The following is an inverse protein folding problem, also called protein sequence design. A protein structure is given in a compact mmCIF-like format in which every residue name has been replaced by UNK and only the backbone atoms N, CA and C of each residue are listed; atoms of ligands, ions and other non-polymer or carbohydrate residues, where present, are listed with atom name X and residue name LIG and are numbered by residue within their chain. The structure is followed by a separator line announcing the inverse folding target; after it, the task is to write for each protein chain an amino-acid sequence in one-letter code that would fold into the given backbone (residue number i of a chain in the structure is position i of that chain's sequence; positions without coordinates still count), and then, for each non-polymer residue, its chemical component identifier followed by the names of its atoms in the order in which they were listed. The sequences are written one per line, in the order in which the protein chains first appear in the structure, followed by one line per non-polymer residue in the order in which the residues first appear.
data_IF_377798616663
#
_entry.id   IF_377798616663
#
_cell.length_a   1.000
_cell.length_b   1.000
_cell.length_c   1.000
_cell.angle_alpha   90.00
_cell.angle_beta   90.00
_cell.angle_gamma   90.00
#
_symmetry.space_group_name_H-M   'P 1'
#
loop_
_entity.id
_entity.type
_entity.pdbx_description
1 polymer ?
#
# COMPACT_ATOMS: atom_id res chain seq x y z
N UNK A 1 -11.55 21.40 -24.54
CA UNK A 1 -11.80 21.00 -23.27
C UNK A 1 -10.48 19.47 -23.20
N UNK A 2 -9.51 19.27 -22.34
CA UNK A 2 -8.66 18.54 -22.31
C UNK A 2 -9.37 17.40 -21.01
N UNK A 3 -9.58 16.04 -22.06
CA UNK A 3 -10.38 15.17 -20.75
C UNK A 3 -9.25 14.31 -20.61
N UNK A 4 -8.82 13.89 -19.18
CA UNK A 4 -8.17 13.47 -18.74
C UNK A 4 -8.48 11.71 -18.30
N UNK A 5 -8.61 10.86 -18.71
CA UNK A 5 -9.09 9.46 -18.47
C UNK A 5 -7.41 9.02 -17.59
N UNK A 6 -8.03 8.42 -16.15
CA UNK A 6 -6.80 8.69 -15.42
C UNK A 6 -6.51 6.96 -14.90
N UNK A 7 -8.25 6.47 -14.18
CA UNK A 7 -8.25 5.34 -13.37
C UNK A 7 -9.18 4.19 -14.03
N UNK A 8 -8.68 2.84 -14.65
CA UNK A 8 -9.40 2.29 -15.11
C UNK A 8 -9.56 1.09 -14.42
N UNK A 9 -10.53 0.14 -13.26
CA UNK A 9 -10.63 -1.24 -13.13
C UNK A 9 -12.13 -1.54 -13.47
N UNK A 10 -12.05 -2.77 -13.09
CA UNK A 10 -12.50 -3.81 -13.26
C UNK A 10 -13.54 -4.30 -11.36
N UNK A 11 -14.41 -4.87 -11.99
CA UNK A 11 -15.19 -5.57 -10.95
C UNK A 11 -14.97 -7.05 -10.66
N UNK A 12 -15.56 -7.72 -9.31
CA UNK A 12 -14.95 -9.26 -9.18
C UNK A 12 -15.89 -10.34 -9.79
N UNK A 13 -16.95 -9.61 -10.07
CA UNK A 13 -17.52 -10.56 -10.92
C UNK A 13 -17.11 -10.50 -12.24
N UNK A 14 -16.06 -9.56 -13.06
CA UNK A 14 -16.22 -9.69 -14.14
C UNK A 14 -16.99 -9.50 -15.09
N UNK A 15 -18.24 -7.93 -14.78
CA UNK A 15 -19.37 -7.98 -15.53
C UNK A 15 -19.40 -6.56 -15.43
N UNK A 16 -18.15 -5.74 -15.39
CA UNK A 16 -18.17 -3.89 -15.29
C UNK A 16 -17.07 -4.31 -15.38
N UNK A 17 -16.30 -2.69 -16.20
CA UNK A 17 -15.46 -1.61 -15.94
C UNK A 17 -15.64 -0.44 -15.88
N UNK A 18 -14.73 -0.14 -14.78
CA UNK A 18 -15.07 1.52 -14.29
C UNK A 18 -13.84 2.19 -15.08
N UNK A 19 -13.96 4.01 -15.30
CA UNK A 19 -13.14 4.41 -15.72
C UNK A 19 -13.50 5.76 -15.01
N UNK A 20 -12.32 6.35 -14.42
CA UNK A 20 -12.23 7.51 -13.49
C UNK A 20 -12.12 8.39 -14.88
N UNK A 21 -12.69 9.87 -14.87
CA UNK A 21 -11.76 10.81 -15.88
C UNK A 21 -12.21 12.08 -15.46
N UNK A 22 -11.45 13.42 -15.58
CA UNK A 22 -11.70 14.37 -15.18
C UNK A 22 -10.99 15.59 -15.98
N UNK A 23 -12.11 16.32 -16.24
CA UNK A 23 -11.75 18.06 -16.84
C UNK A 23 -12.25 18.90 -16.07
N UNK A 24 -10.77 20.35 -16.12
CA UNK A 24 -11.41 21.08 -15.00
C UNK A 24 -11.33 21.05 -13.66
N UNK A 25 -12.59 21.23 -12.84
CA UNK A 25 -12.49 21.06 -11.92
C UNK A 25 -13.73 19.66 -11.65
N UNK A 26 -14.19 19.28 -12.85
CA UNK A 26 -14.92 17.53 -12.98
C UNK A 26 -14.36 16.80 -12.84
N UNK A 27 -14.51 15.69 -11.70
CA UNK A 27 -13.89 14.54 -11.98
C UNK A 27 -15.49 13.49 -11.98
N UNK A 28 -15.37 12.67 -12.76
CA UNK A 28 -16.85 11.29 -12.66
C UNK A 28 -15.98 10.12 -13.25
N UNK A 29 -16.78 8.71 -12.63
CA UNK A 29 -17.18 7.91 -13.03
C UNK A 29 -17.59 7.10 -14.34
N UNK A 30 -16.92 6.92 -14.88
CA UNK A 30 -17.75 5.91 -15.74
C UNK A 30 -17.70 4.51 -15.50
N UNK A 31 -18.92 3.87 -16.21
CA UNK A 31 -19.32 2.46 -16.24
C UNK A 31 -19.85 1.68 -17.60
N UNK A 32 -19.22 0.91 -17.93
CA UNK A 32 -19.31 -0.08 -19.23
C UNK A 32 -19.74 -1.37 -18.65
N UNK A 33 -20.76 -1.94 -18.92
CA UNK A 33 -21.21 -3.34 -18.75
C UNK A 33 -20.89 -4.18 -19.78
N UNK A 34 -20.83 -5.54 -19.57
CA UNK A 34 -20.73 -6.61 -20.21
C UNK A 34 -22.20 -6.74 -20.65
N UNK A 35 -22.53 -6.61 -21.78
CA UNK A 35 -23.96 -7.21 -22.55
C UNK A 35 -23.89 -8.45 -23.25
N UNK A 36 -24.62 -9.82 -22.88
CA UNK A 36 -23.97 -10.58 -23.70
C UNK A 36 -25.09 -10.86 -25.04
N UNK A 37 -25.68 -10.16 -24.92
CA UNK A 37 -26.84 -9.91 -26.11
C UNK A 37 -26.31 -8.90 -27.10
N UNK A 38 -25.26 -8.12 -26.97
CA UNK A 38 -24.67 -7.46 -28.21
C UNK A 38 -23.00 -7.29 -27.75
N UNK A 39 -22.48 -8.43 -27.65
CA UNK A 39 -21.21 -8.71 -27.93
C UNK A 39 -19.84 -8.19 -28.81
N UNK A 40 -20.34 -7.29 -29.86
CA UNK A 40 -19.75 -6.40 -30.51
C UNK A 40 -19.65 -4.90 -30.21
N UNK A 41 -20.69 -4.75 -29.02
CA UNK A 41 -20.85 -3.88 -28.47
C UNK A 41 -19.63 -3.16 -27.71
N UNK A 42 -18.76 -1.89 -28.39
CA UNK A 42 -17.52 -1.28 -27.44
C UNK A 42 -17.54 -1.70 -25.92
N UNK A 43 -18.68 -1.09 -25.43
CA UNK A 43 -19.03 -1.98 -24.02
C UNK A 43 -18.26 -3.08 -23.27
N UNK A 44 -19.53 -4.12 -24.25
CA UNK A 44 -18.61 -5.64 -23.88
C UNK A 44 -17.53 -6.05 -24.49
N UNK A 45 -16.54 -5.11 -25.55
CA UNK A 45 -15.51 -5.29 -26.18
C UNK A 45 -14.67 -5.07 -24.68
N UNK A 46 -14.75 -3.80 -24.69
CA UNK A 46 -13.83 -3.21 -23.15
C UNK A 46 -14.10 -4.05 -22.04
N UNK A 47 -15.00 -5.10 -21.37
CA UNK A 47 -15.45 -5.60 -20.13
C UNK A 47 -14.54 -6.71 -20.57
N UNK A 48 -14.75 -7.36 -21.85
CA UNK A 48 -13.72 -8.97 -22.26
C UNK A 48 -12.44 -8.57 -22.11
N UNK A 49 -11.56 -7.29 -23.07
CA UNK A 49 -10.67 -7.35 -22.73
C UNK A 49 -9.53 -7.08 -21.56
N UNK A 50 -10.74 -6.46 -20.90
CA UNK A 50 -10.10 -5.58 -19.59
C UNK A 50 -10.07 -7.14 -18.47
N UNK A 51 -11.46 -8.21 -18.35
CA UNK A 51 -10.99 -9.16 -17.80
C UNK A 51 -10.67 -10.24 -18.70
N UNK A 52 -9.88 -9.97 -19.71
CA UNK A 52 -9.06 -11.16 -20.39
C UNK A 52 -9.93 -12.75 -20.43
N UNK A 53 -11.76 -12.32 -20.87
CA UNK A 53 -13.00 -13.32 -20.93
C UNK A 53 -12.15 -13.67 -22.34
N UNK A 54 -12.42 -15.56 -22.08
CA UNK A 54 -12.16 -15.81 -23.51
C UNK A 54 -13.36 -15.49 -24.89
N UNK A 55 -13.33 -15.09 -25.45
CA UNK A 55 -14.54 -15.07 -26.94
C UNK A 55 -13.66 -16.06 -28.22
N UNK A 56 -15.00 -16.28 -28.58
CA UNK A 56 -15.03 -17.53 -30.09
C UNK A 56 -14.98 -16.05 -31.45
N UNK A 57 -14.55 -15.20 -30.90
CA UNK A 57 -14.40 -14.45 -32.11
C UNK A 57 -13.77 -12.98 -31.68
N UNK A 58 -11.93 -12.62 -32.17
CA UNK A 58 -11.47 -11.75 -32.04
C UNK A 58 -11.81 -10.34 -32.03
N UNK A 59 -13.25 -10.22 -33.13
CA UNK A 59 -13.76 -8.72 -32.99
C UNK A 59 -14.97 -8.11 -31.50
N UNK A 60 -14.53 -9.61 -30.97
CA UNK A 60 -15.54 -9.39 -29.08
C UNK A 60 -14.53 -8.92 -28.06
N UNK A 61 -13.58 -8.62 -28.43
CA UNK A 61 -12.64 -8.06 -27.91
C UNK A 61 -11.89 -6.99 -28.74
N UNK A 62 -10.94 -6.71 -27.65
CA UNK A 62 -9.47 -5.34 -28.67
C UNK A 62 -8.36 -6.27 -28.63
N UNK A 63 -7.29 -5.85 -29.04
CA UNK A 63 -6.30 -6.64 -29.18
C UNK A 63 -5.40 -5.98 -28.78
N UNK A 64 -5.15 -5.64 -28.00
CA UNK A 64 -4.31 -4.61 -26.81
C UNK A 64 -4.84 -3.82 -25.93
N UNK A 65 -4.38 -3.89 -24.45
CA UNK A 65 -4.86 -2.84 -23.48
C UNK A 65 -4.95 -1.17 -24.11
N UNK A 66 -3.74 -1.14 -24.86
CA UNK A 66 -3.93 0.29 -25.32
C UNK A 66 -5.16 1.01 -26.38
N UNK A 67 -5.19 0.19 -27.37
CA UNK A 67 -6.94 -0.42 -27.73
C UNK A 67 -7.84 -0.12 -26.73
N UNK A 68 -7.72 -0.40 -26.18
CA UNK A 68 -9.13 -0.88 -25.66
C UNK A 68 -9.41 0.82 -24.60
N UNK A 69 -8.42 1.30 -23.89
CA UNK A 69 -7.88 2.60 -23.53
C UNK A 69 -7.84 3.57 -24.13
N UNK A 70 -8.19 3.44 -25.45
CA UNK A 70 -8.47 4.62 -26.71
C UNK A 70 -9.85 4.67 -26.91
N UNK A 71 -10.08 3.27 -26.87
CA UNK A 71 -11.71 2.96 -26.84
C UNK A 71 -12.82 3.63 -25.65
N UNK A 72 -12.17 3.67 -24.62
CA UNK A 72 -12.77 4.15 -23.55
C UNK A 72 -12.58 5.34 -23.30
N UNK A 73 -11.68 6.03 -24.40
CA UNK A 73 -11.65 8.04 -24.24
C UNK A 73 -12.44 7.95 -25.26
N UNK A 74 -12.22 7.48 -26.35
CA UNK A 74 -13.34 8.01 -27.22
C UNK A 74 -14.81 8.01 -26.89
N UNK A 75 -15.36 6.90 -26.21
CA UNK A 75 -16.67 6.98 -25.74
C UNK A 75 -16.88 7.85 -24.85
N UNK A 76 -15.95 8.36 -24.09
CA UNK A 76 -15.89 9.48 -22.68
C UNK A 76 -15.88 10.61 -23.12
N UNK A 77 -15.19 10.82 -24.23
CA UNK A 77 -14.84 12.00 -24.84
C UNK A 77 -16.26 12.40 -25.54
N UNK A 78 -17.03 11.38 -25.81
CA UNK A 78 -18.24 11.79 -27.02
C UNK A 78 -19.35 12.01 -25.64
N UNK A 79 -19.56 11.38 -24.70
CA UNK A 79 -20.04 11.68 -23.55
C UNK A 79 -20.40 12.63 -22.81
N UNK A 80 -18.90 13.35 -22.59
CA UNK A 80 -18.69 14.61 -21.23
C UNK A 80 -19.34 15.31 -21.83
N UNK A 81 -19.61 16.32 -22.81
CA UNK A 81 -20.07 17.66 -23.54
C UNK A 81 -21.83 17.39 -23.32
N UNK A 82 -22.17 15.78 -23.37
CA UNK A 82 -23.88 15.94 -23.10
C UNK A 82 -24.08 15.66 -21.09
N UNK A 83 -23.15 15.19 -20.90
CA UNK A 83 -23.46 14.79 -19.44
C UNK A 83 -23.27 16.04 -18.32
N UNK A 84 -21.66 16.20 -18.37
CA UNK A 84 -21.30 17.41 -17.52
C UNK A 84 -21.84 18.81 -17.35
N UNK A 85 -22.95 19.55 -17.69
CA UNK A 85 -23.75 20.21 -17.92
C UNK A 85 -25.28 19.58 -16.68
N UNK A 86 -25.23 18.96 -16.03
CA UNK A 86 -26.33 18.52 -15.46
C UNK A 86 -25.80 18.76 -13.40
N UNK A 87 -26.39 19.04 -13.40
CA UNK A 87 -26.16 19.58 -11.76
C UNK A 87 -26.00 18.01 -11.10
N UNK A 88 -26.70 17.52 -11.19
CA UNK A 88 -26.45 16.33 -10.37
C UNK A 88 -25.25 15.44 -10.62
N UNK A 89 -24.65 15.40 -11.31
CA UNK A 89 -23.79 14.55 -11.91
C UNK A 89 -22.63 15.25 -10.79
N UNK A 90 -22.07 16.20 -10.02
CA UNK A 90 -21.47 16.44 -9.06
C UNK A 90 -21.05 15.61 -7.29
N UNK A 91 -23.03 14.70 -7.29
CA UNK A 91 -23.20 14.32 -6.69
C UNK A 91 -22.08 12.56 -6.59
N UNK A 92 -21.67 12.21 -5.01
CA UNK A 92 -20.67 11.54 -4.78
C UNK A 92 -21.34 9.89 -5.10
N UNK A 93 -22.70 9.55 -4.82
CA UNK A 93 -23.17 8.68 -5.47
C UNK A 93 -23.67 8.51 -6.75
N UNK A 94 -23.50 9.29 -8.01
CA UNK A 94 -23.41 9.19 -9.30
C UNK A 94 -22.61 8.66 -10.72
N UNK A 95 -22.58 7.68 -11.15
CA UNK A 95 -22.12 7.01 -12.14
C UNK A 95 -22.93 7.40 -13.71
N UNK A 96 -22.02 7.60 -14.60
CA UNK A 96 -22.34 8.05 -15.74
C UNK A 96 -22.15 6.32 -16.68
N UNK A 97 -23.37 5.78 -16.74
CA UNK A 97 -23.67 4.46 -17.47
C UNK A 97 -23.09 4.72 -19.17
N UNK A 98 -22.06 4.10 -19.87
CA UNK A 98 -21.96 4.37 -21.22
C UNK A 98 -22.19 3.32 -21.99
N UNK A 99 -23.08 3.08 -23.20
CA UNK A 99 -23.50 1.91 -23.75
C UNK A 99 -23.31 2.18 -25.08
N UNK A 100 -23.00 1.65 -25.90
CA UNK A 100 -22.63 1.29 -27.42
C UNK A 100 -22.72 0.13 -28.20
N UNK A 101 -24.42 0.24 -29.05
CA UNK A 101 -24.23 -0.80 -29.15
C UNK A 101 -23.41 -1.23 -30.73
N UNK A 102 -24.05 -2.57 -31.13
CA UNK A 102 -23.23 -3.30 -32.36
C UNK A 102 -23.53 -2.44 -33.32
N UNK A 103 -23.92 -1.65 -33.91
CA UNK A 103 -24.64 -0.42 -34.71
C UNK A 103 -23.92 0.91 -34.43
N UNK A 104 -23.10 0.89 -33.27
CA UNK A 104 -21.93 2.20 -32.86
C UNK A 104 -22.64 3.34 -32.33
N UNK A 105 -24.15 3.21 -31.98
CA UNK A 105 -25.40 3.96 -31.35
C UNK A 105 -24.36 4.16 -30.15
N UNK A 106 -24.25 5.31 -29.85
CA UNK A 106 -23.80 5.68 -28.31
C UNK A 106 -24.58 6.25 -27.43
N UNK A 107 -25.22 5.65 -26.27
CA UNK A 107 -26.01 6.03 -25.52
C UNK A 107 -25.42 6.01 -23.91
N UNK A 108 -25.80 7.06 -22.87
CA UNK A 108 -25.53 7.04 -21.52
C UNK A 108 -26.64 7.61 -20.75
N UNK A 109 -26.98 7.02 -19.46
CA UNK A 109 -27.55 7.53 -18.39
C UNK A 109 -26.79 8.14 -17.34
N UNK A 110 -26.92 8.97 -16.81
CA UNK A 110 -27.20 9.35 -15.36
C UNK A 110 -27.42 8.23 -14.12
N UNK A 111 -26.91 8.00 -13.42
CA UNK A 111 -27.56 7.07 -11.88
C UNK A 111 -27.20 7.51 -10.97
N UNK A 112 -28.01 7.30 -9.86
CA UNK A 112 -27.80 7.23 -8.38
C UNK A 112 -27.56 5.61 -8.01
N UNK A 113 -26.56 5.17 -7.76
CA UNK A 113 -25.89 3.99 -7.59
C UNK A 113 -26.73 3.87 -5.92
N UNK A 114 -27.73 2.63 -5.59
CA UNK A 114 -27.91 2.37 -4.65
C UNK A 114 -27.07 1.94 -3.10
N UNK A 115 -26.06 0.87 -4.20
CA UNK A 115 -25.02 0.71 -3.10
C UNK A 115 -23.98 1.38 -2.50
N UNK A 116 -24.28 2.88 -2.85
CA UNK A 116 -23.58 4.51 -1.85
C UNK A 116 -23.82 4.05 -0.76
N UNK A 117 -25.18 3.87 -0.45
CA UNK A 117 -25.45 3.53 0.96
C UNK A 117 -24.27 2.73 1.95
N UNK A 118 -24.46 1.47 1.29
CA UNK A 118 -23.61 0.34 1.98
C UNK A 118 -21.97 0.46 1.97
N UNK A 119 -21.55 1.02 1.10
CA UNK A 119 -20.28 2.38 0.82
C UNK A 119 -20.35 3.11 1.99
N UNK A 120 -21.13 3.55 2.58
CA UNK A 120 -21.79 5.32 3.52
C UNK A 120 -21.46 4.17 4.56
N UNK A 121 -22.36 3.38 5.19
CA UNK A 121 -22.23 2.10 6.12
C UNK A 121 -20.96 1.16 6.34
N UNK A 122 -20.05 1.79 5.57
CA UNK A 122 -18.73 0.58 5.60
C UNK A 122 -17.56 1.79 6.41
N UNK A 123 -17.90 2.94 6.38
CA UNK A 123 -16.87 3.67 6.57
C UNK A 123 -17.14 4.27 8.21
N UNK A 124 -16.18 4.61 8.99
CA UNK A 124 -16.20 4.98 10.12
C UNK A 124 -16.37 6.51 10.50
N UNK A 125 -17.36 6.66 11.24
CA UNK A 125 -17.37 8.47 11.42
C UNK A 125 -16.21 9.06 12.38
N UNK A 126 -16.04 10.40 11.94
CA UNK A 126 -15.30 10.77 12.69
C UNK A 126 -14.57 10.93 13.94
N UNK A 127 -15.84 11.01 15.31
CA UNK A 127 -16.00 10.89 16.10
C UNK A 127 -15.49 9.40 17.02
N UNK A 128 -15.54 8.60 16.03
CA UNK A 128 -15.60 6.96 16.29
C UNK A 128 -13.89 6.55 16.10
N UNK A 129 -13.41 7.21 15.05
CA UNK A 129 -11.69 7.54 14.85
C UNK A 129 -10.68 8.33 15.85
N UNK A 130 -11.84 9.54 16.19
CA UNK A 130 -10.69 10.63 17.77
C UNK A 130 -10.74 9.39 18.77
N UNK A 131 -12.43 8.73 18.73
CA UNK A 131 -12.30 7.68 20.01
C UNK A 131 -11.11 6.81 20.53
N UNK A 132 -11.26 6.03 19.52
CA UNK A 132 -11.15 4.42 19.30
C UNK A 132 -9.20 4.78 18.87
N UNK A 133 -8.98 5.17 17.64
CA UNK A 133 -7.45 5.38 17.10
C UNK A 133 -6.66 6.55 17.48
N UNK A 134 -7.39 7.70 17.63
CA UNK A 134 -6.62 9.22 18.26
C UNK A 134 -6.33 9.01 19.66
N UNK A 135 -6.46 8.87 21.09
CA UNK A 135 -6.76 9.15 22.02
C UNK A 135 -5.25 9.16 22.82
N UNK A 136 -4.31 8.94 22.00
CA UNK A 136 -2.65 9.06 22.46
C UNK A 136 -2.09 10.29 21.86
N UNK A 137 -2.75 11.03 20.23
CA UNK A 137 -1.93 11.82 20.00
C UNK A 137 -2.39 13.09 20.28
N UNK A 138 -1.00 13.75 21.38
CA UNK A 138 -1.44 15.21 21.93
C UNK A 138 -1.07 16.34 20.87
N UNK A 139 -2.36 17.01 20.90
CA UNK A 139 -2.01 18.66 20.49
C UNK A 139 -2.09 19.13 19.07
N UNK A 140 -2.02 17.89 18.12
CA UNK A 140 -2.53 18.17 16.29
C UNK A 140 -3.98 18.62 16.12
N UNK A 141 -4.14 19.96 15.79
CA UNK A 141 -5.67 20.04 15.22
C UNK A 141 -5.66 19.19 14.13
N UNK A 142 -6.96 18.50 14.19
CA UNK A 142 -6.83 17.56 12.63
C UNK A 142 -7.58 18.45 11.89
N UNK A 143 -7.00 18.50 10.34
CA UNK A 143 -8.03 19.74 9.36
C UNK A 143 -8.65 18.01 8.64
N UNK A 144 -9.51 18.28 7.98
CA UNK A 144 -10.49 17.67 7.14
C UNK A 144 -10.71 18.07 5.50
N UNK A 145 -10.48 17.43 4.65
CA UNK A 145 -11.23 17.58 3.59
C UNK A 145 -11.98 16.78 2.76
N UNK A 146 -12.68 17.53 1.67
CA UNK A 146 -13.91 16.51 1.44
C UNK A 146 -13.14 15.21 0.32
N UNK A 147 -13.74 14.10 -0.20
CA UNK A 147 -13.52 13.13 -1.23
C UNK A 147 -13.48 13.81 -2.56
N UNK A 148 -14.79 14.60 -2.40
CA UNK A 148 -15.52 15.50 -3.85
C UNK A 148 -14.39 16.87 -4.39
N UNK A 149 -13.71 17.36 -3.33
CA UNK A 149 -12.82 18.54 -3.65
C UNK A 149 -11.39 17.72 -3.84
N UNK A 150 -11.31 16.28 -4.13
CA UNK A 150 -10.03 15.96 -4.84
C UNK A 150 -10.10 15.56 -5.82
N UNK A 151 -9.07 15.81 -7.23
CA UNK A 151 -9.21 15.30 -8.28
C UNK A 151 -7.73 14.33 -8.65
N UNK A 152 -7.84 13.29 -8.73
CA UNK A 152 -6.91 12.17 -9.17
C UNK A 152 -6.27 11.94 -10.25
N UNK A 153 -5.33 11.90 -10.30
CA UNK A 153 -4.06 11.47 -11.54
C UNK A 153 -3.84 10.35 -11.96
N UNK A 154 -2.55 9.84 -11.05
CA UNK A 154 -2.08 8.87 -11.56
C UNK A 154 -1.92 7.21 -10.06
N UNK A 155 -2.02 6.64 -10.37
CA UNK A 155 -2.12 5.11 -9.42
C UNK A 155 -0.77 5.29 -9.46
N UNK A 156 -0.44 5.09 -8.13
CA UNK A 156 0.73 4.81 -7.22
C UNK A 156 1.22 3.30 -7.41
N UNK A 157 2.01 2.62 -7.61
CA UNK A 157 1.87 1.40 -7.67
C UNK A 157 2.13 0.76 -6.24
N UNK A 158 1.28 -0.23 -6.17
CA UNK A 158 0.88 -1.35 -4.67
C UNK A 158 -0.32 -1.85 -4.31
N UNK A 159 -0.87 -2.67 -3.26
CA UNK A 159 -2.06 -2.66 -3.46
C UNK A 159 -2.99 -1.67 -3.00
N UNK A 160 -4.40 -1.52 -3.28
CA UNK A 160 -5.47 -0.71 -2.79
C UNK A 160 -5.26 0.41 -3.85
N UNK A 161 -6.16 1.68 -2.96
CA UNK A 161 -6.45 2.82 -3.48
C UNK A 161 -5.46 3.80 -3.55
N UNK A 162 -4.32 3.59 -3.29
CA UNK A 162 -2.89 4.41 -3.65
C UNK A 162 -3.31 5.78 -4.71
N UNK A 163 -3.28 6.85 -4.74
CA UNK A 163 -3.43 7.57 -5.91
C UNK A 163 -2.99 8.72 -5.99
N UNK A 164 -2.26 10.01 -6.67
CA UNK A 164 -1.97 10.88 -6.95
C UNK A 164 -2.94 11.44 -7.03
N UNK A 165 -3.23 12.93 -6.02
CA UNK A 165 -4.29 13.69 -5.89
C UNK A 165 -3.96 15.10 -5.69
N UNK A 166 -5.30 15.83 -6.49
CA UNK A 166 -4.98 17.63 -6.02
C UNK A 166 -6.16 18.19 -5.35
N UNK A 167 -5.58 18.96 -4.67
CA UNK A 167 -7.17 19.87 -4.10
C UNK A 167 -7.97 20.61 -5.20
N UNK A 168 -8.74 20.47 -5.66
CA UNK A 168 -10.05 21.40 -6.50
C UNK A 168 -9.21 22.85 -6.57
N UNK A 169 -9.30 23.65 -5.38
CA UNK A 169 -9.24 24.80 -4.91
C UNK A 169 -7.76 25.34 -5.10
N UNK A 170 -6.89 24.74 -4.81
CA UNK A 170 -5.35 24.91 -4.92
C UNK A 170 -4.79 25.23 -5.68
N UNK A 171 -4.24 26.67 -6.28
CA UNK A 171 -3.48 27.34 -7.65
C UNK A 171 -2.24 27.04 -7.37
N UNK A 172 -1.76 26.69 -6.26
CA UNK A 172 -0.14 25.95 -6.11
C UNK A 172 0.28 24.93 -6.76
N UNK A 173 -1.04 24.04 -7.01
CA UNK A 173 -0.58 22.42 -7.77
C UNK A 173 -0.16 21.77 -6.63
N UNK A 174 0.16 21.85 -5.25
CA UNK A 174 0.53 20.92 -4.31
C UNK A 174 0.34 19.29 -4.79
N UNK A 175 0.79 18.44 -5.30
CA UNK A 175 0.28 17.10 -5.32
C UNK A 175 0.27 16.46 -4.02
N UNK A 176 -0.59 15.43 -3.51
CA UNK A 176 -0.89 14.73 -2.43
C UNK A 176 -0.81 13.24 -2.83
N UNK A 177 -0.31 12.24 -1.60
CA UNK A 177 -0.59 11.38 -2.42
C UNK A 177 -2.22 10.96 -1.30
N UNK A 178 -3.03 10.27 -2.14
CA UNK A 178 -4.47 10.30 -1.44
C UNK A 178 -3.95 8.53 -0.90
N UNK A 179 -4.10 7.92 0.29
CA UNK A 179 -4.42 6.84 0.68
C UNK A 179 -6.00 6.66 1.16
N UNK A 180 -6.25 5.79 0.65
CA UNK A 180 -7.73 5.99 1.16
C UNK A 180 -9.17 4.57 0.37
N UNK A 181 -10.59 4.73 0.86
CA UNK A 181 -11.45 3.79 0.19
C UNK A 181 -12.30 4.60 -0.54
N UNK A 182 -12.20 4.93 -1.72
CA UNK A 182 -13.01 5.72 -2.81
C UNK A 182 -14.18 4.81 -2.94
N UNK A 183 -15.54 5.56 -3.43
CA UNK A 183 -16.57 4.53 -4.22
C UNK A 183 -16.27 3.60 -4.96
N UNK A 184 -15.32 4.49 -5.96
CA UNK A 184 -14.61 3.30 -6.95
C UNK A 184 -14.17 2.21 -6.70
N UNK A 185 -13.17 2.42 -5.78
CA UNK A 185 -12.54 0.93 -4.98
C UNK A 185 -13.37 -0.06 -4.47
N UNK A 186 -14.80 0.31 -3.63
CA UNK A 186 -16.00 -0.02 -3.23
C UNK A 186 -16.84 -1.08 -4.41
N UNK A 187 -16.56 -0.25 -5.92
CA UNK A 187 -17.22 -1.11 -7.01
C UNK A 187 -16.47 -2.39 -7.59
N UNK A 188 -15.47 -2.09 -7.12
CA UNK A 188 -14.67 -3.39 -8.01
C UNK A 188 -15.10 -4.47 -7.04
N UNK A 189 -15.49 -4.63 -5.42
CA UNK A 189 -16.24 -5.58 -5.00
C UNK A 189 -16.01 -5.83 -3.42
N UNK A 190 -16.64 -6.58 -3.20
CA UNK A 190 -16.80 -6.50 -1.69
C UNK A 190 -15.52 -7.22 -0.93
N UNK A 191 -14.62 -8.51 -1.55
CA UNK A 191 -13.74 -9.09 -0.61
C UNK A 191 -12.59 -8.15 -0.86
N UNK A 192 -12.49 -7.21 -2.06
CA UNK A 192 -10.97 -6.85 -2.18
C UNK A 192 -10.91 -5.53 -1.11
N UNK A 193 -12.27 -4.76 -1.27
CA UNK A 193 -12.79 -3.24 -0.36
C UNK A 193 -12.70 -3.93 0.85
N UNK A 194 -13.18 -5.25 1.44
CA UNK A 194 -13.33 -5.25 3.00
C UNK A 194 -12.12 -5.44 3.24
N UNK A 195 -10.85 -6.04 2.59
CA UNK A 195 -9.43 -5.92 2.73
C UNK A 195 -8.58 -5.12 3.22
N UNK A 196 -8.69 -3.85 2.41
CA UNK A 196 -8.20 -2.86 1.87
C UNK A 196 -8.96 -2.04 3.21
N UNK A 197 -10.00 -1.86 3.32
CA UNK A 197 -10.91 -1.01 4.55
C UNK A 197 -10.46 -1.58 5.69
N UNK A 198 -10.39 -2.79 6.12
CA UNK A 198 -9.56 -3.13 7.20
C UNK A 198 -8.31 -2.85 7.54
N UNK A 199 -7.16 -2.78 6.65
CA UNK A 199 -5.83 -2.24 6.20
C UNK A 199 -5.91 -1.21 6.32
N UNK A 200 -6.59 0.03 5.64
CA UNK A 200 -6.57 1.57 5.83
C UNK A 200 -6.74 1.60 7.89
N UNK A 201 -7.82 1.27 8.28
CA UNK A 201 -8.14 1.35 9.73
C UNK A 201 -7.28 1.23 10.16
N UNK A 202 -6.64 0.28 10.26
CA UNK A 202 -5.14 -0.34 11.07
C UNK A 202 -4.07 0.31 10.60
N UNK A 203 -3.80 0.56 9.14
CA UNK A 203 -2.65 1.48 9.18
C UNK A 203 -2.86 2.91 9.78
N UNK A 204 -3.29 3.37 9.70
CA UNK A 204 -4.13 5.26 10.59
C UNK A 204 -4.18 4.94 12.03
N UNK A 205 -4.27 3.64 12.53
CA UNK A 205 -4.54 3.39 14.35
C UNK A 205 -3.09 3.23 14.14
N UNK A 206 -2.00 2.57 13.68
CA UNK A 206 -0.72 2.51 13.50
C UNK A 206 0.39 3.54 13.74
N UNK A 207 -0.03 4.59 12.60
CA UNK A 207 0.53 5.66 12.13
C UNK A 207 0.39 6.91 13.28
N UNK A 208 -0.88 6.91 13.68
CA UNK A 208 -1.16 8.04 15.05
C UNK A 208 -0.72 7.65 16.16
N UNK A 209 -0.56 6.14 16.14
CA UNK A 209 0.83 5.72 17.80
C UNK A 209 2.14 5.81 17.72
N UNK A 210 2.21 6.18 16.34
CA UNK A 210 3.85 5.91 16.18
C UNK A 210 5.07 7.03 16.51
N UNK A 211 6.01 6.80 17.16
CA UNK A 211 7.09 8.30 17.68
C UNK A 211 6.98 9.24 16.65
N UNK A 212 7.64 10.70 17.22
CA UNK A 212 7.91 11.23 16.20
C UNK A 212 9.29 11.16 16.07
N UNK A 213 9.77 10.92 14.55
CA UNK A 213 11.04 10.78 14.44
C UNK A 213 11.30 11.36 12.85
N UNK A 214 12.56 11.83 12.21
CA UNK A 214 13.05 12.39 11.04
C UNK A 214 12.74 11.95 10.32
N UNK A 215 12.67 10.44 10.24
CA UNK A 215 13.02 9.12 9.03
C UNK A 215 12.22 8.00 9.55
N UNK A 216 10.49 8.35 9.47
CA UNK A 216 9.14 7.86 9.97
C UNK A 216 8.25 8.54 9.49
N UNK A 217 7.33 8.00 8.48
CA UNK A 217 6.24 9.10 7.86
C UNK A 217 5.53 9.42 9.39
N UNK A 218 5.18 10.91 8.94
CA UNK A 218 4.22 11.69 10.01
C UNK A 218 2.77 11.37 9.69
N UNK A 219 2.36 11.59 10.91
CA UNK A 219 0.57 11.38 10.71
C UNK A 219 -0.22 12.25 9.66
N UNK A 220 -0.73 11.77 8.89
CA UNK A 220 -1.44 12.35 7.55
C UNK A 220 -1.45 14.06 8.05
N UNK A 221 -1.12 15.09 7.19
CA UNK A 221 -2.05 16.47 7.42
C UNK A 221 -3.43 16.68 7.25
N UNK A 222 -4.19 15.81 6.39
CA UNK A 222 -5.19 15.86 6.12
C UNK A 222 -6.11 14.35 6.08
N UNK A 223 -7.28 14.31 7.08
CA UNK A 223 -8.06 13.27 6.79
C UNK A 223 -9.04 13.72 5.43
N UNK A 224 -9.25 12.49 4.88
CA UNK A 224 -10.37 12.74 3.82
C UNK A 224 -11.42 12.31 4.17
N UNK A 225 -12.44 13.29 4.13
CA UNK A 225 -13.70 12.48 4.38
C UNK A 225 -15.15 12.48 3.33
N UNK A 226 -15.98 11.79 3.81
CA UNK A 226 -17.01 11.45 2.53
C UNK A 226 -18.51 11.20 3.26
N UNK A 227 -19.72 11.65 2.87
CA UNK A 227 -20.80 11.46 3.60
C UNK A 227 -22.29 11.58 2.34
N UNK A 228 -23.50 11.63 2.87
CA UNK A 228 -24.65 11.60 2.13
C UNK A 228 -24.62 12.63 0.97
N UNK A 229 -25.30 12.38 0.05
CA UNK A 229 -25.14 12.98 -1.09
C UNK A 229 -25.76 14.37 -1.24
N UNK A 230 -26.92 14.46 0.31
CA UNK A 230 -27.61 15.74 0.39
C UNK A 230 -26.64 16.68 0.72
N UNK A 231 -25.68 16.13 1.27
CA UNK A 231 -24.77 17.06 2.46
C UNK A 231 -23.46 17.73 1.78
N UNK A 232 -23.56 17.38 0.12
CA UNK A 232 -22.18 18.13 -0.94
C UNK A 232 -22.81 19.84 -0.84
N UNK A 233 -23.97 19.96 -1.05
CA UNK A 233 -24.38 21.38 -1.18
C UNK A 233 -24.73 21.93 0.31
N UNK A 234 -24.76 21.31 1.65
CA UNK A 234 -24.91 22.26 2.72
C UNK A 234 -23.58 22.12 3.77
N UNK A 235 -23.33 21.79 3.69
CA UNK A 235 -21.60 21.21 4.26
C UNK A 235 -22.31 20.11 5.23
N UNK A 236 -21.46 19.53 5.38
CA UNK A 236 -21.13 17.99 6.74
C UNK A 236 -20.81 18.29 8.28
N UNK A 237 -22.27 18.60 9.12
CA UNK A 237 -21.85 18.25 10.43
C UNK A 237 -20.82 17.12 10.98
N UNK A 238 -19.84 17.75 11.70
CA UNK A 238 -18.59 17.05 12.11
C UNK A 238 -18.75 15.27 12.10
N UNK A 239 -20.23 15.14 13.34
CA UNK A 239 -20.63 14.12 13.50
C UNK A 239 -21.08 13.16 12.28
N UNK A 240 -21.33 13.95 11.28
CA UNK A 240 -21.94 12.93 9.99
C UNK A 240 -20.81 12.60 8.67
N UNK A 241 -19.58 13.32 9.32
CA UNK A 241 -18.45 12.92 8.21
C UNK A 241 -18.34 11.40 8.88
N UNK A 242 -17.84 10.85 7.67
CA UNK A 242 -17.37 9.76 7.70
C UNK A 242 -16.02 9.52 6.63
N UNK A 243 -14.65 9.09 8.04
CA UNK A 243 -13.46 9.04 7.44
C UNK A 243 -12.99 7.81 6.06
N UNK A 244 -12.69 8.46 4.61
CA UNK A 244 -12.32 7.19 3.80
C UNK A 244 -11.27 7.69 3.54
N UNK A 245 -10.16 8.44 3.97
CA UNK A 245 -8.77 8.60 3.37
C UNK A 245 -8.06 9.43 4.18
N UNK A 246 -6.62 9.46 4.02
CA UNK A 246 -5.65 10.07 4.43
C UNK A 246 -4.91 10.63 3.01
N UNK A 247 -4.23 12.43 3.37
CA UNK A 247 -3.57 13.08 2.62
C UNK A 247 -2.19 12.79 2.97
N UNK A 248 -0.92 12.67 2.14
CA UNK A 248 0.46 12.92 2.52
C UNK A 248 0.33 13.73 1.04
N UNK A 249 1.96 14.32 1.89
CA UNK A 249 2.75 15.47 1.06
C UNK A 249 3.58 14.58 0.14
N UNK A 250 3.35 14.28 -1.19
CA UNK A 250 3.84 14.07 -2.42
C UNK A 250 5.12 13.88 -2.31
N UNK A 251 6.17 13.05 -1.73
CA UNK A 251 7.64 12.74 -2.17
C UNK A 251 8.31 12.76 -3.08
N UNK A 252 8.26 13.69 -4.16
CA UNK A 252 8.75 13.29 -5.52
C UNK A 252 10.12 12.47 -6.28
N UNK A 253 10.81 12.64 -4.29
CA UNK A 253 11.93 11.37 -4.60
C UNK A 253 11.67 10.13 -4.78
N UNK A 254 12.49 9.25 -5.11
CA UNK A 254 12.00 7.51 -5.44
C UNK A 254 12.85 6.93 -4.65
N UNK A 255 11.60 5.57 -4.60
CA UNK A 255 12.11 4.77 -3.38
C UNK A 255 13.39 4.41 -2.96
N UNK A 256 13.99 3.82 -2.25
CA UNK A 256 15.10 3.23 -2.49
C UNK A 256 15.84 2.14 -3.08
N UNK A 257 14.30 0.82 -3.51
CA UNK A 257 14.55 0.77 -4.61
C UNK A 257 14.58 0.84 -5.93
N UNK A 258 13.91 1.93 -6.20
CA UNK A 258 14.02 2.54 -7.23
C UNK A 258 15.28 2.97 -7.68
N UNK A 259 16.27 3.74 -7.13
CA UNK A 259 17.03 4.40 -6.59
C UNK A 259 18.11 3.36 -7.21
N UNK A 260 17.79 2.16 -6.41
CA UNK A 260 18.86 1.03 -6.69
C UNK A 260 18.94 0.88 -8.00
N UNK A 261 17.54 0.09 -8.85
CA UNK A 261 17.34 -0.15 -10.26
C UNK A 261 17.69 0.17 -10.75
N UNK A 262 17.44 1.81 -10.69
CA UNK A 262 17.93 2.90 -11.82
C UNK A 262 19.56 3.14 -11.28
N UNK A 263 20.42 2.72 -10.32
CA UNK A 263 21.91 2.97 -10.81
C UNK A 263 22.49 1.44 -11.16
N UNK A 264 21.33 0.57 -10.94
CA UNK A 264 22.26 -0.64 -11.92
C UNK A 264 21.82 -0.63 -13.12
N UNK A 265 20.66 -0.06 -13.77
CA UNK A 265 20.56 0.16 -14.63
C UNK A 265 21.29 0.60 -15.43
N UNK A 266 21.91 1.96 -15.33
CA UNK A 266 22.80 3.23 -15.51
C UNK A 266 24.30 2.55 -15.07
N UNK A 267 24.39 1.31 -14.43
CA UNK A 267 25.55 0.48 -14.69
C UNK A 267 26.88 1.55 -13.46
N UNK A 268 26.32 2.42 -12.67
CA UNK A 268 26.62 3.36 -12.10
C UNK A 268 26.71 2.43 -10.50
N UNK A 269 27.79 3.28 -9.40
CA UNK A 269 28.20 2.49 -7.86
C UNK A 269 27.62 3.76 -6.66
N UNK A 270 25.96 3.13 -6.23
CA UNK A 270 25.79 4.34 -4.78
C UNK A 270 27.00 4.63 -4.16
N UNK A 271 27.06 5.90 -4.03
CA UNK A 271 28.12 6.11 -3.08
C UNK A 271 28.47 5.66 -1.54
N UNK A 272 29.38 4.78 -1.02
CA UNK A 272 29.76 4.99 0.31
C UNK A 272 28.60 5.51 1.38
N UNK A 273 28.76 6.86 1.27
CA UNK A 273 28.54 7.99 2.35
C UNK A 273 26.97 7.77 2.52
N UNK A 274 26.26 7.61 1.03
CA UNK A 274 24.92 7.53 1.20
C UNK A 274 24.17 6.32 2.41
N UNK A 275 24.94 4.94 1.24
CA UNK A 275 24.99 3.98 1.98
C UNK A 275 24.66 3.85 3.35
N UNK A 276 26.11 4.56 4.26
CA UNK A 276 25.72 4.82 5.56
C UNK A 276 24.90 5.68 6.08
N UNK A 277 24.75 6.61 5.81
CA UNK A 277 23.64 7.25 6.12
C UNK A 277 22.55 6.58 5.98
N UNK A 278 21.50 6.05 5.05
CA UNK A 278 20.44 5.49 4.74
C UNK A 278 20.50 4.46 5.96
N UNK A 279 21.42 3.71 5.90
CA UNK A 279 21.65 2.64 7.07
C UNK A 279 21.65 2.61 8.29
N UNK A 280 22.37 4.09 8.82
CA UNK A 280 22.04 4.50 10.06
C UNK A 280 20.61 5.13 10.50
N UNK A 281 20.15 5.86 9.53
CA UNK A 281 18.35 6.27 9.76
C UNK A 281 17.63 5.42 9.46
N UNK A 282 17.64 4.38 8.97
CA UNK A 282 16.72 2.62 9.35
C UNK A 282 17.19 2.13 10.47
N UNK A 283 18.25 2.03 10.85
CA UNK A 283 18.33 1.54 12.25
C UNK A 283 17.94 2.52 13.30
N UNK A 284 17.75 3.47 13.19
CA UNK A 284 17.84 5.04 14.16
C UNK A 284 16.01 4.77 14.43
N UNK A 285 15.68 4.71 13.27
CA UNK A 285 14.28 4.78 13.18
C UNK A 285 13.35 3.48 13.95
N UNK A 286 14.00 2.52 13.52
CA UNK A 286 13.35 1.33 13.95
C UNK A 286 13.49 0.93 15.22
N UNK A 287 14.95 1.46 15.70
CA UNK A 287 15.06 1.47 17.24
C UNK A 287 14.21 2.25 17.92
N UNK A 288 13.65 3.54 17.59
CA UNK A 288 12.62 4.69 18.42
C UNK A 288 11.39 3.59 18.06
N UNK A 289 10.83 3.47 17.22
CA UNK A 289 9.67 2.66 16.87
C UNK A 289 9.24 1.10 17.80
N UNK A 290 10.31 0.42 17.71
CA UNK A 290 10.57 -0.79 18.44
C UNK A 290 10.04 -0.49 20.53
N UNK A 291 11.30 0.83 20.87
CA UNK A 291 11.02 0.93 22.07
C UNK A 291 9.91 1.81 22.43
N UNK A 292 8.82 2.03 21.00
CA UNK A 292 7.14 2.75 21.57
C UNK A 292 6.67 1.02 21.97
N UNK A 293 6.66 0.11 21.41
CA UNK A 293 6.36 -1.20 21.05
C UNK A 293 5.84 -1.29 20.07
N UNK A 294 6.06 -0.52 19.07
CA UNK A 294 5.64 -0.86 17.60
C UNK A 294 6.24 -1.30 16.73
N UNK A 295 5.66 -1.48 15.57
CA UNK A 295 6.71 -2.70 14.37
C UNK A 295 5.89 -2.44 13.27
N UNK A 296 7.41 -2.65 12.31
CA UNK A 296 6.65 -2.18 10.91
C UNK A 296 5.98 -3.19 10.20
N UNK A 297 6.71 -4.39 10.18
CA UNK A 297 5.92 -6.06 9.52
C UNK A 297 6.43 -6.28 8.47
N UNK A 298 6.92 -4.99 7.41
CA UNK A 298 7.14 -5.22 6.21
C UNK A 298 8.23 -4.77 5.20
N UNK A 299 9.41 -4.55 6.23
CA UNK A 299 10.36 -3.79 5.99
C UNK A 299 10.94 -4.20 5.16
N UNK A 300 11.42 -3.59 3.76
CA UNK A 300 12.49 -3.08 2.58
C UNK A 300 12.50 -2.44 2.11
N UNK A 301 13.62 -2.08 0.99
CA UNK A 301 13.42 -0.90 0.31
C UNK A 301 13.05 -0.16 -0.33
N UNK A 302 11.72 -0.59 -0.85
CA UNK A 302 10.33 -0.36 -1.58
C UNK A 302 9.25 0.55 -0.75
N UNK A 303 9.16 0.19 0.96
CA UNK A 303 8.78 1.01 1.75
C UNK A 303 9.88 2.25 2.82
N UNK A 304 10.71 2.92 1.74
CA UNK A 304 11.79 3.73 2.11
C UNK A 304 11.92 4.67 1.33
N UNK A 305 11.05 6.18 1.21
CA UNK A 305 10.94 7.23 0.50
C UNK A 305 12.21 8.01 0.64
N UNK A 306 12.70 8.53 -0.20
CA UNK A 306 13.66 9.54 -0.12
C UNK A 306 12.97 10.54 0.04
N UNK A 307 13.61 11.38 0.80
CA UNK A 307 13.03 13.01 0.54
C UNK A 307 13.98 13.74 -0.41
N UNK A 308 14.14 15.16 -0.04
CA UNK A 308 14.57 16.35 -1.06
C UNK A 308 16.12 16.17 -0.89
N UNK A 309 16.64 16.31 0.76
CA UNK A 309 17.48 15.82 1.56
C UNK A 309 18.39 14.60 1.08
N UNK A 310 17.73 13.46 0.66
CA UNK A 310 18.51 12.25 0.32
C UNK A 310 18.01 11.50 1.87
N UNK A 311 17.25 11.97 2.84
CA UNK A 311 17.42 11.00 3.92
C UNK A 311 15.79 9.87 3.55
N UNK A 312 15.83 9.25 4.17
CA UNK A 312 14.95 7.73 4.50
C UNK A 312 13.71 8.40 5.18
N UNK A 313 12.54 8.14 4.66
CA UNK A 313 11.67 7.84 5.29
C UNK A 313 10.72 6.93 4.91
N UNK A 314 10.52 6.50 6.11
CA UNK A 314 10.43 4.36 6.29
C UNK A 314 8.40 5.17 6.34
N UNK A 315 7.71 4.50 4.98
CA UNK A 315 6.40 4.85 4.68
C UNK A 315 5.35 3.31 4.92
N UNK A 316 4.63 3.38 5.10
CA UNK A 316 3.75 1.92 4.19
C UNK A 316 3.18 1.16 5.84
N UNK A 317 2.74 1.27 6.86
CA UNK A 317 2.56 1.19 8.30
C UNK A 317 1.31 0.01 7.85
N UNK A 318 0.67 -0.77 7.03
CA UNK A 318 -0.45 -1.46 6.64
C UNK A 318 -0.89 -2.72 7.64
N UNK A 319 0.62 -3.35 7.95
CA UNK A 319 0.80 -4.67 9.01
C UNK A 319 -0.37 -5.56 8.48
N UNK A 320 -0.31 -5.85 7.64
CA UNK A 320 -1.23 -6.60 6.53
C UNK A 320 -0.74 -7.81 5.89
N UNK A 321 0.52 -7.90 5.79
CA UNK A 321 1.66 -9.03 5.27
C UNK A 321 2.89 -8.63 5.09
N UNK A 322 3.95 -9.24 4.39
CA UNK A 322 5.12 -9.21 4.59
C UNK A 322 5.94 -9.57 3.34
N UNK A 323 6.47 -9.55 2.91
CA UNK A 323 6.76 -9.60 1.12
C UNK A 323 7.78 -10.89 1.71
N UNK A 324 7.78 -11.43 0.66
CA UNK A 324 8.38 -13.25 0.93
C UNK A 324 9.68 -12.93 1.03
N UNK A 325 10.51 -12.49 0.15
CA UNK A 325 11.61 -11.82 0.17
C UNK A 325 12.72 -11.39 1.35
N UNK A 326 11.81 -10.91 2.31
CA UNK A 326 12.30 -9.97 3.77
C UNK A 326 11.82 -10.80 4.47
N UNK A 327 10.89 -11.36 4.50
CA UNK A 327 10.34 -12.16 5.82
C UNK A 327 10.93 -13.60 6.07
N UNK A 328 11.24 -13.17 7.66
CA UNK A 328 12.17 -14.12 8.26
C UNK A 328 11.55 -15.67 8.16
N UNK A 329 12.49 -16.72 8.08
CA UNK A 329 11.79 -18.06 7.70
C UNK A 329 10.93 -18.63 9.34
N UNK A 330 10.99 -18.22 10.27
CA UNK A 330 10.03 -18.60 11.35
C UNK A 330 8.71 -17.66 11.64
N UNK A 331 8.88 -16.56 10.90
CA UNK A 331 7.83 -16.06 10.43
C UNK A 331 6.57 -16.21 9.38
N UNK A 332 7.27 -17.44 8.68
CA UNK A 332 5.89 -17.51 7.58
C UNK A 332 4.28 -18.02 8.23
N UNK A 333 4.64 -18.06 9.26
CA UNK A 333 3.30 -18.55 9.76
C UNK A 333 3.41 -20.20 10.19
N UNK A 334 4.25 -20.80 10.10
CA UNK A 334 3.85 -22.38 10.02
C UNK A 334 4.63 -22.64 11.32
N UNK A 335 5.06 -21.72 12.28
CA UNK A 335 5.65 -21.76 13.54
C UNK A 335 4.99 -20.88 14.40
N UNK A 336 4.99 -21.27 16.04
CA UNK A 336 4.27 -20.96 17.26
C UNK A 336 6.17 -20.72 17.93
N UNK A 337 5.96 -19.98 19.01
CA UNK A 337 7.10 -19.41 19.78
C UNK A 337 7.15 -19.05 20.66
N UNK A 338 7.70 -19.77 21.93
CA UNK A 338 7.66 -19.76 22.92
C UNK A 338 8.72 -18.88 24.02
N UNK A 339 8.76 -18.03 24.55
CA UNK A 339 10.12 -17.43 25.78
C UNK A 339 10.29 -18.54 26.58
N UNK A 340 11.66 -19.51 26.74
CA UNK A 340 11.90 -20.32 27.89
C UNK A 340 12.66 -18.98 28.68
N UNK A 341 12.67 -19.20 29.82
CA UNK A 341 14.04 -18.88 31.00
C UNK A 341 14.88 -20.04 30.82
N UNK A 342 16.21 -19.68 30.21
CA UNK A 342 17.25 -20.48 30.98
C UNK A 342 17.88 -20.96 31.93
N UNK A 343 17.65 -22.28 32.56
CA UNK A 343 18.18 -22.91 33.69
C UNK A 343 19.56 -23.47 34.23
N UNK A 344 20.22 -23.60 32.83
CA UNK A 344 21.86 -23.56 32.50
C UNK A 344 22.24 -22.87 33.89
N UNK A 345 23.51 -23.38 33.98
CA UNK A 345 24.69 -22.60 34.88
C UNK A 345 25.30 -21.51 34.26
N UNK A 346 25.47 -20.31 34.58
CA UNK A 346 26.21 -19.50 33.99
C UNK A 346 27.43 -19.69 33.72
N UNK A 347 28.13 -20.62 34.14
CA UNK A 347 29.09 -21.17 33.45
C UNK A 347 29.44 -21.45 32.03
N UNK A 348 28.45 -21.92 31.89
CA UNK A 348 28.39 -22.55 30.06
C UNK A 348 28.16 -21.49 29.26
N UNK A 349 27.92 -20.53 29.41
CA UNK A 349 27.68 -19.84 28.58
C UNK A 349 28.60 -18.94 28.34
N UNK A 350 29.13 -18.29 27.37
CA UNK A 350 30.42 -17.64 26.88
C UNK A 350 29.62 -15.89 26.67
N UNK A 351 29.92 -15.12 27.83
CA UNK A 351 29.72 -13.78 27.85
C UNK A 351 28.45 -13.19 27.09
N UNK A 352 27.28 -12.89 27.10
CA UNK A 352 26.18 -11.94 26.02
C UNK A 352 25.56 -12.52 25.41
N UNK A 353 24.72 -13.89 25.93
CA UNK A 353 23.52 -14.58 25.81
C UNK A 353 22.49 -14.42 26.96
N UNK A 354 21.53 -14.24 26.67
CA UNK A 354 19.95 -13.56 27.14
C UNK A 354 19.68 -14.52 28.06
N UNK A 355 19.39 -14.21 29.19
CA UNK A 355 18.61 -15.26 30.28
C UNK A 355 17.26 -16.37 29.23
N UNK A 356 16.50 -15.43 28.38
CA UNK A 356 15.59 -15.77 28.52
C UNK A 356 15.98 -16.32 26.57
N UNK A 357 15.20 -17.24 26.39
CA UNK A 357 15.46 -18.05 24.64
C UNK A 357 14.56 -18.02 23.99
N UNK A 358 14.16 -17.94 22.94
CA UNK A 358 12.68 -18.08 21.86
C UNK A 358 13.29 -19.62 21.51
N UNK A 359 11.95 -20.23 21.82
CA UNK A 359 11.81 -21.63 21.18
C UNK A 359 10.84 -22.17 20.27
N UNK A 360 11.31 -22.00 18.60
CA UNK A 360 10.04 -22.26 17.85
C UNK A 360 9.61 -23.86 17.97
N UNK A 361 8.06 -23.70 17.75
CA UNK A 361 7.53 -25.27 17.64
C UNK A 361 7.00 -24.93 16.21
N UNK A 362 7.11 -26.10 15.71
CA UNK A 362 5.90 -26.18 13.97
C UNK A 362 4.41 -25.85 14.62
N UNK A 363 3.69 -25.16 13.89
CA UNK A 363 2.51 -25.29 14.54
C UNK A 363 1.61 -26.08 13.70
N UNK A 364 0.48 -26.90 14.56
CA UNK A 364 -0.08 -28.18 14.14
C UNK A 364 -1.32 -27.76 13.78
N UNK A 365 -1.67 -26.45 13.43
CA UNK A 365 -3.16 -26.38 13.09
C UNK A 365 -3.00 -26.76 11.33
N UNK A 366 -4.50 -25.95 11.02
CA UNK A 366 -4.62 -25.67 9.64
C UNK A 366 -4.16 -24.60 9.16
N UNK A 367 -3.18 -24.40 8.57
CA UNK A 367 -2.70 -23.28 7.44
C UNK A 367 -3.58 -22.64 6.42
N UNK A 368 -4.58 -21.40 6.19
CA UNK A 368 -4.64 -20.86 5.34
C UNK A 368 -3.99 -21.11 3.68
N UNK A 369 -4.74 -21.57 2.76
CA UNK A 369 -3.81 -21.36 1.44
C UNK A 369 -4.41 -20.16 0.69
N UNK A 370 -3.86 -19.10 1.61
CA UNK A 370 -4.50 -17.37 0.98
C UNK A 370 -3.84 -17.03 -0.08
N UNK A 371 -3.18 -18.40 -1.11
CA UNK A 371 -3.53 -17.53 -2.90
C UNK A 371 -2.14 -16.91 -2.67
N UNK A 372 -1.11 -16.54 -2.04
CA UNK A 372 -0.24 -16.18 -2.40
C UNK A 372 0.24 -14.83 -1.15
N UNK A 373 -0.91 -14.23 0.11
CA UNK A 373 -0.97 -13.64 1.12
C UNK A 373 0.28 -14.33 1.85
N UNK A 374 1.40 -13.35 2.05
CA UNK A 374 2.77 -13.77 3.32
C UNK A 374 2.64 -13.29 4.52
N UNK A 375 2.45 -13.31 5.52
CA UNK A 375 2.92 -14.86 6.28
C UNK A 375 1.40 -15.41 5.52
N UNK A 376 1.17 -16.95 5.74
CA UNK A 376 0.21 -17.73 5.56
C UNK A 376 -0.79 -17.65 6.86
N UNK A 377 -0.04 -17.01 7.95
CA UNK A 377 -0.79 -16.79 9.14
C UNK A 377 -0.19 -15.31 9.67
N UNK A 378 -1.04 -14.57 9.73
CA UNK A 378 -0.16 -13.00 10.40
C UNK A 378 0.39 -13.66 11.58
N UNK A 379 1.14 -14.14 11.98
CA UNK A 379 2.49 -14.34 13.18
C UNK A 379 2.27 -12.74 13.99
N UNK A 380 2.74 -11.94 13.10
CA UNK A 380 3.22 -10.52 13.83
C UNK A 380 2.48 -9.63 14.66
N UNK A 381 0.65 -9.86 14.36
CA UNK A 381 -0.32 -9.01 15.04
C UNK A 381 -0.49 -10.48 17.10
N UNK A 382 0.06 -11.57 16.66
CA UNK A 382 0.02 -12.77 17.52
C UNK A 382 1.14 -12.38 18.59
N UNK A 383 2.39 -12.73 17.33
CA UNK A 383 3.93 -12.14 18.62
C UNK A 383 3.94 -10.93 18.92
N UNK A 384 3.08 -9.74 18.53
CA UNK A 384 3.16 -8.61 19.20
C UNK A 384 2.36 -8.37 20.83
N UNK A 385 1.52 -9.66 20.75
CA UNK A 385 1.19 -9.79 22.07
C UNK A 385 1.75 -11.04 22.99
N UNK A 386 1.81 -11.74 22.88
CA UNK A 386 2.55 -12.80 22.73
C UNK A 386 4.08 -12.96 23.45
N UNK A 387 5.03 -12.36 22.27
CA UNK A 387 6.00 -12.40 22.67
C UNK A 387 6.76 -11.43 21.55
N UNK A 388 7.26 -9.91 22.19
CA UNK A 388 7.94 -8.70 21.60
C UNK A 388 9.06 -9.37 20.71
N UNK A 389 9.76 -10.12 21.67
CA UNK A 389 11.28 -10.40 21.24
C UNK A 389 11.20 -11.31 19.86
N UNK A 390 10.10 -12.08 19.56
CA UNK A 390 10.62 -13.01 18.17
C UNK A 390 9.84 -12.03 16.90
N UNK A 391 9.47 -10.92 17.42
CA UNK A 391 8.62 -9.77 16.23
C UNK A 391 9.76 -9.18 15.86
N UNK A 392 10.56 -8.79 16.95
CA UNK A 392 11.70 -7.76 16.77
C UNK A 392 12.70 -8.53 16.05
N UNK A 393 12.91 -9.51 16.35
CA UNK A 393 14.06 -10.87 15.45
C UNK A 393 13.41 -11.06 14.44
N UNK A 394 12.10 -11.30 13.99
CA UNK A 394 11.75 -11.38 12.70
C UNK A 394 12.04 -9.72 11.82
N UNK A 395 11.79 -9.17 12.52
CA UNK A 395 12.11 -7.41 11.61
C UNK A 395 13.25 -7.21 11.56
N UNK A 396 14.41 -7.44 12.44
CA UNK A 396 15.73 -7.11 12.40
C UNK A 396 15.98 -8.11 11.10
N UNK A 397 15.41 -9.23 10.58
CA UNK A 397 15.95 -9.94 9.53
C UNK A 397 15.72 -9.16 8.15
N UNK A 398 14.20 -8.97 8.23
CA UNK A 398 13.53 -7.54 7.55
C UNK A 398 14.79 -6.92 7.27
N UNK A 399 15.12 -5.96 8.00
CA UNK A 399 16.25 -4.54 7.90
C UNK A 399 18.08 -5.35 7.30
N UNK A 400 18.18 -6.53 8.07
CA UNK A 400 19.19 -7.19 7.68
C UNK A 400 19.05 -7.45 5.64
N UNK A 401 18.25 -8.18 4.80
CA UNK A 401 18.07 -7.91 3.73
C UNK A 401 18.12 -6.99 3.14
N UNK A 402 17.12 -5.54 3.94
CA UNK A 402 17.29 -4.30 3.43
C UNK A 402 18.36 -4.00 3.03
N UNK A 403 19.41 -3.99 4.01
CA UNK A 403 20.58 -3.55 4.19
C UNK A 403 21.94 -4.09 3.47
N UNK A 404 21.30 -5.45 3.07
CA UNK A 404 21.99 -6.27 2.10
C UNK A 404 21.79 -5.63 0.52
N UNK A 405 20.86 -5.54 0.16
CA UNK A 405 20.12 -4.98 -0.85
C UNK A 405 20.69 -3.60 -1.31
N UNK A 406 20.95 -2.65 -0.46
CA UNK A 406 21.44 -1.17 -0.41
C UNK A 406 22.97 -1.89 -0.78
N UNK A 407 23.72 -2.62 -0.16
CA UNK A 407 25.32 -2.42 -0.05
C UNK A 407 25.29 -3.43 -0.76
N UNK A 408 24.91 -4.23 -1.50
CA UNK A 408 25.29 -5.03 -2.63
C UNK A 408 24.72 -4.03 -4.30
N UNK A 409 23.80 -3.54 -3.82
CA UNK A 409 22.71 -2.69 -5.10
C UNK A 409 22.12 -4.18 -5.87
N UNK A 410 21.40 -4.94 -4.91
CA UNK A 410 21.32 -6.53 -5.64
C UNK A 410 19.99 -6.18 -6.41
N UNK A 411 19.93 -6.49 -7.80
CA UNK A 411 19.19 -6.89 -8.75
C UNK A 411 17.69 -7.37 -7.92
N UNK A 412 16.33 -6.21 -8.69
CA UNK A 412 15.14 -6.86 -7.94
C UNK A 412 14.83 -8.04 -8.98
N UNK A 413 15.15 -9.17 -8.72
CA UNK A 413 15.10 -10.16 -9.30
C UNK A 413 14.06 -10.82 -8.02
N UNK A 414 13.58 -10.16 -6.66
CA UNK A 414 13.21 -10.76 -6.13
C UNK A 414 10.76 -10.83 -6.83
N UNK A 415 11.29 -11.30 -7.87
CA UNK A 415 9.88 -11.58 -8.51
C UNK A 415 9.05 -11.80 -7.19
N UNK A 416 8.02 -11.49 -6.99
CA UNK A 416 6.64 -11.65 -6.60
C UNK A 416 6.42 -13.19 -6.30
N UNK A 417 6.99 -13.71 -7.28
CA UNK A 417 6.88 -15.24 -7.83
C UNK A 417 6.38 -16.06 -6.52
N UNK A 418 5.35 -16.08 -5.76
CA UNK A 418 4.24 -16.99 -4.54
C UNK A 418 5.68 -18.23 -4.14
N UNK A 419 6.95 -18.22 -4.01
CA UNK A 419 7.34 -19.87 -3.65
C UNK A 419 8.00 -19.25 -2.28
N UNK A 420 7.28 -20.48 -1.57
CA UNK A 420 8.18 -19.99 -0.17
C UNK A 420 9.16 -19.83 0.04
N UNK A 421 9.77 -18.86 0.74
CA UNK A 421 11.18 -18.73 1.48
C UNK A 421 11.94 -19.55 1.86
N UNK A 422 12.54 -20.61 0.58
CA UNK A 422 13.54 -21.51 1.08
C UNK A 422 14.45 -20.16 2.01
N UNK A 423 15.71 -21.40 2.65
CA UNK A 423 16.82 -20.68 3.34
C UNK A 423 17.97 -19.82 2.28
N UNK A 424 17.71 -19.00 2.40
CA UNK A 424 18.57 -18.09 1.33
C UNK A 424 19.65 -17.32 2.31
N UNK A 425 21.13 -17.54 1.33
CA UNK A 425 22.34 -16.67 1.66
C UNK A 425 22.58 -15.59 0.96
N UNK A 426 22.72 -14.52 2.27
CA UNK A 426 24.03 -13.90 1.61
C UNK A 426 24.60 -13.80 1.23
N UNK A 427 24.90 -12.96 -0.57
CA UNK A 427 26.11 -13.21 -1.24
C UNK A 427 26.32 -11.77 -2.02
N UNK A 428 27.79 -11.65 -1.29
CA UNK A 428 28.44 -11.03 -1.83
C UNK A 428 29.29 -11.15 -2.98
N UNK A 429 29.37 -9.65 -3.43
CA UNK A 429 29.99 -10.10 -4.98
C UNK A 429 30.42 -8.77 -5.21
N UNK A 430 31.64 -8.88 -6.37
CA UNK A 430 32.59 -7.44 -6.31
C UNK A 430 32.13 -6.09 -6.03
N UNK A 431 30.56 -6.11 -6.63
CA UNK A 431 30.02 -5.28 -6.68
C UNK A 431 29.89 -3.73 -5.00
N UNK A 432 30.27 -4.67 -3.95
CA UNK A 432 30.39 -4.64 -2.68
C UNK A 432 31.80 -4.46 -2.13
N UNK A 433 32.82 -4.50 -3.02
CA UNK A 433 34.18 -4.31 -2.39
C UNK A 433 34.65 -3.34 -1.62
N UNK A 434 34.20 -2.20 -2.03
CA UNK A 434 34.13 -0.89 -1.66
C UNK A 434 33.13 -0.90 0.04
N UNK A 435 32.82 -2.10 0.36
CA UNK A 435 31.83 -1.99 1.71
C UNK A 435 32.25 -2.62 2.73
N UNK A 436 32.62 -1.92 3.80
CA UNK A 436 33.48 -2.40 4.88
C UNK A 436 32.84 -3.76 5.28
N UNK A 437 33.95 -4.84 6.04
CA UNK A 437 33.69 -6.11 6.38
C UNK A 437 32.65 -5.69 7.96
N UNK A 438 32.73 -4.99 8.57
CA UNK A 438 31.76 -4.71 9.78
C UNK A 438 30.44 -4.60 9.77
N UNK A 439 30.56 -4.46 8.48
CA UNK A 439 28.74 -3.84 8.01
C UNK A 439 28.28 -5.38 6.95
N UNK A 440 29.49 -6.05 6.48
CA UNK A 440 28.96 -6.99 6.38
C UNK A 440 28.65 -8.24 6.99
N UNK A 441 29.41 -8.01 7.98
CA UNK A 441 29.49 -9.00 9.69
C UNK A 441 28.09 -8.72 10.51
N UNK A 442 27.50 -7.04 10.55
CA UNK A 442 26.38 -6.63 10.83
C UNK A 442 25.37 -7.07 10.12
N UNK A 443 25.29 -7.17 8.43
CA UNK A 443 24.30 -8.00 7.95
C UNK A 443 24.06 -9.38 7.94
N UNK A 444 24.85 -10.29 7.91
CA UNK A 444 25.21 -11.45 8.60
C UNK A 444 24.64 -11.85 9.74
N UNK A 445 24.81 -11.09 10.81
CA UNK A 445 24.34 -11.25 12.15
C UNK A 445 22.65 -11.09 11.85
N UNK A 446 22.17 -10.09 11.72
CA UNK A 446 20.99 -9.71 11.58
C UNK A 446 20.04 -10.44 10.51
N UNK A 447 20.90 -11.51 9.71
CA UNK A 447 20.19 -12.30 8.98
C UNK A 447 20.62 -14.25 9.34
N UNK A 448 20.88 -13.82 10.61
CA UNK A 448 21.15 -15.32 11.12
C UNK A 448 20.03 -15.86 10.98
N UNK A 449 19.86 -17.35 10.67
CA UNK A 449 18.75 -18.56 10.79
C UNK A 449 18.33 -18.85 12.12
N UNK A 450 19.08 -18.47 13.19
CA UNK A 450 18.42 -18.97 14.65
C UNK A 450 18.53 -17.33 14.82
N UNK A 451 16.82 -16.92 15.30
CA UNK A 451 16.25 -15.63 15.45
C UNK A 451 17.17 -15.44 17.20
N UNK A 452 17.91 -16.10 17.58
CA UNK A 452 18.82 -15.75 18.94
C UNK A 452 19.74 -15.22 18.74
N UNK A 453 20.92 -15.33 17.53
CA UNK A 453 21.50 -14.65 17.40
C UNK A 453 21.68 -13.72 17.03
N UNK A 454 20.17 -12.80 16.18
CA UNK A 454 20.14 -11.60 15.95
C UNK A 454 20.29 -10.13 17.16
N UNK A 455 20.89 -9.33 16.32
CA UNK A 455 21.28 -7.85 17.06
C UNK A 455 19.75 -7.78 17.40
N UNK A 456 19.75 -6.43 18.76
CA UNK A 456 18.54 -5.72 18.36
C UNK A 456 18.97 -4.22 17.73
N UNK A 457 17.93 -3.47 17.29
CA UNK A 457 18.45 -2.57 16.21
C UNK A 457 19.03 -1.59 17.66
N UNK A 458 18.73 -1.46 19.01
CA UNK A 458 19.45 -0.60 20.05
C UNK A 458 21.19 -1.21 19.92
N UNK A 459 21.36 -2.54 19.46
CA UNK A 459 22.74 -2.65 19.24
C UNK A 459 23.25 -2.57 17.86
N UNK A 460 22.50 -2.15 16.88
CA UNK A 460 22.94 -1.83 15.53
C UNK A 460 23.08 -0.64 15.30
N UNK A 461 22.13 0.62 16.55
CA UNK A 461 22.87 1.86 16.55
C UNK A 461 23.99 2.32 16.58
N UNK A 462 24.59 1.63 17.38
CA UNK A 462 26.43 1.34 18.22
C UNK A 462 27.47 1.03 16.67
N UNK A 463 26.20 0.69 15.62
CA UNK A 463 27.74 0.07 14.44
C UNK A 463 27.44 0.99 13.26
#
# INVERSE_FOLDING_TARGET
MEIATTLISGNEDETAVFAESHSGDLSLVFRFNLDISQPFSTSSRIVACFHEIEVDDEKKTFSDRESMRQGIYDLISHVWPLCAPNPSIRLPDVIVHIQQDDHGETTFRISHESTFREYLTSLMPVPSIKDALIPQARTTEQHYTSLESLQFSDTLGGRGGTTVAHLKDQKDGQSYVYKGLSFRLFLEGDTEYKSERDTFYRELGVVYSLPSHPNIMRSPPLLVTTGPPQSASHGIAEEDRLVCGTLYPLLECQSLQEVINKSNEDHSALPLIAKAKWACQISSAMATVHSSGQYHMDLKPSNMLLNNENDVIIIDWEQCGASPFFLAPEADGSWDVEVVVNTEPAEVWKTNQSKERMVYRKFIGSLRDDFGIWPRRNVFQLWQLESRRALEAAEVYSAGWSLWVIYEQSEDVWTYKRRPPEAKEVMWTQRSESVPEVWKDFVSRCTSLDPNNRPTFEQGEKF
#
